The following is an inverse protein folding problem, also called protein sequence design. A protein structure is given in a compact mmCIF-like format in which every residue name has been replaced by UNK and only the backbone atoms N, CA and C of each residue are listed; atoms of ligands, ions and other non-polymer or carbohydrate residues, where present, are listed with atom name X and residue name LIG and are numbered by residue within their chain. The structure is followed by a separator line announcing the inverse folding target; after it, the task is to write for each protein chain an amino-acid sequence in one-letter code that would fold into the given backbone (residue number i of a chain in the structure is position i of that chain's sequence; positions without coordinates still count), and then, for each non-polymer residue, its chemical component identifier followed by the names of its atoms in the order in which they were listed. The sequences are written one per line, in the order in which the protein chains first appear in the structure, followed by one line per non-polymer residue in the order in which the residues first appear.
data_IF_057144257005
#
_entry.id   IF_057144257005
#
_cell.length_a   1.000
_cell.length_b   1.000
_cell.length_c   1.000
_cell.angle_alpha   90.00
_cell.angle_beta   90.00
_cell.angle_gamma   90.00
#
_symmetry.space_group_name_H-M   'P 1'
#
loop_
_entity.id
_entity.type
_entity.pdbx_description
1 polymer ?
#
# COMPACT_ATOMS: atom_id res chain seq x y z
N UNK A 1 -11.01 0.73 20.46
CA UNK A 1 -10.15 -0.33 19.49
C UNK A 1 -10.68 0.60 17.76
N UNK A 2 -9.79 0.94 16.95
CA UNK A 2 -9.99 1.14 15.72
C UNK A 2 -10.08 0.54 14.66
N UNK A 3 -10.72 0.29 13.89
CA UNK A 3 -10.38 -0.72 12.52
C UNK A 3 -10.69 -0.27 11.59
N UNK A 4 -9.45 -0.23 10.56
CA UNK A 4 -9.41 0.51 9.54
C UNK A 4 -9.10 -0.67 8.16
N UNK A 5 -9.40 -0.67 6.89
CA UNK A 5 -9.48 -1.65 5.91
C UNK A 5 -10.76 -2.46 5.69
N UNK A 6 -11.30 -2.55 6.60
CA UNK A 6 -12.34 -3.82 7.16
C UNK A 6 -13.67 -3.57 5.85
N UNK A 7 -13.19 -3.51 4.63
CA UNK A 7 -14.48 -3.78 3.72
C UNK A 7 -13.84 -5.11 3.57
N UNK A 8 -15.07 -5.98 3.27
CA UNK A 8 -15.29 -7.58 2.22
C UNK A 8 -14.15 -7.43 1.41
N UNK A 9 -13.32 -8.59 1.15
CA UNK A 9 -12.61 -8.59 0.25
C UNK A 9 -11.16 -7.69 -0.52
N UNK A 10 -10.78 -7.48 1.23
CA UNK A 10 -9.44 -6.68 1.68
C UNK A 10 -8.75 -7.69 2.13
N UNK A 11 -8.12 -8.18 1.53
CA UNK A 11 -6.33 -9.37 2.07
C UNK A 11 -5.34 -8.22 2.00
N UNK A 12 -5.49 -7.60 3.56
CA UNK A 12 -4.23 -6.66 3.86
C UNK A 12 -3.12 -7.89 4.43
N UNK A 13 -2.15 -7.51 3.70
CA UNK A 13 -0.90 -8.77 3.62
C UNK A 13 0.09 -7.86 5.20
N UNK A 14 0.15 -6.90 4.43
CA UNK A 14 1.21 -5.77 5.28
C UNK A 14 1.02 -4.36 5.40
N UNK A 15 1.64 -3.63 6.52
CA UNK A 15 1.08 -2.39 7.02
C UNK A 15 2.47 -1.19 7.29
N UNK A 16 2.24 -0.22 7.01
CA UNK A 16 3.90 0.66 7.53
C UNK A 16 2.73 2.28 7.47
N UNK A 17 4.20 2.81 8.63
CA UNK A 17 3.46 4.24 8.82
C UNK A 17 4.88 5.21 8.34
N UNK A 18 4.35 5.98 7.74
CA UNK A 18 5.23 7.36 7.55
C UNK A 18 5.37 8.62 8.91
N UNK A 19 6.34 8.93 8.84
CA UNK A 19 6.62 10.11 9.81
C UNK A 19 5.60 11.37 10.13
N UNK A 20 4.52 11.08 9.09
CA UNK A 20 3.15 12.42 9.18
C UNK A 20 2.27 11.52 10.22
N UNK A 21 2.32 9.95 10.20
CA UNK A 21 0.82 9.68 10.77
C UNK A 21 0.27 8.96 9.52
N UNK A 22 0.68 8.56 8.52
CA UNK A 22 -0.34 8.19 7.66
C UNK A 22 -0.25 6.32 7.44
N UNK A 23 -0.97 5.98 7.42
CA UNK A 23 -1.12 4.67 7.26
C UNK A 23 -1.17 3.68 5.74
N UNK A 24 -0.17 3.12 5.69
CA UNK A 24 0.08 2.54 4.26
C UNK A 24 -0.32 1.02 4.52
N UNK A 25 -1.12 -0.16 3.17
CA UNK A 25 -1.58 -1.01 3.24
C UNK A 25 -1.39 -1.58 2.01
N UNK A 26 -0.62 -2.45 2.16
CA UNK A 26 -0.26 -3.47 0.98
C UNK A 26 -1.27 -4.57 0.66
N UNK A 27 -2.56 -4.48 -0.23
CA UNK A 27 -3.49 -4.88 -0.50
C UNK A 27 -3.57 -5.92 -1.20
N UNK A 28 -3.15 -7.59 -1.56
CA UNK A 28 -2.46 -8.83 -2.02
C UNK A 28 -4.00 -8.69 -3.12
N UNK A 29 -4.99 -9.04 -2.22
CA UNK A 29 -6.44 -9.34 -3.06
C UNK A 29 -6.72 -8.30 -4.26
N UNK A 30 -6.13 -6.76 -4.02
CA UNK A 30 -6.56 -5.71 -4.72
C UNK A 30 -5.51 -5.16 -5.40
N UNK A 31 -4.77 -5.96 -5.48
CA UNK A 31 -3.35 -5.35 -6.15
C UNK A 31 -3.07 -3.86 -6.31
N UNK A 32 -2.93 -3.28 -4.95
CA UNK A 32 -3.26 -1.74 -4.57
C UNK A 32 -2.98 -1.85 -2.98
N UNK A 33 -2.07 -0.83 -3.24
CA UNK A 33 -1.66 -0.02 -1.46
C UNK A 33 -2.79 0.80 -1.23
N UNK A 34 -3.38 0.87 -0.10
CA UNK A 34 -4.47 1.89 0.47
C UNK A 34 -3.19 3.00 1.40
N UNK A 35 -3.95 4.47 1.27
CA UNK A 35 -3.28 5.08 2.71
C UNK A 35 -4.68 5.92 2.88
N UNK A 36 -4.43 5.25 4.36
CA UNK A 36 -5.15 6.70 5.64
C UNK A 36 -4.50 7.39 5.89
N UNK A 37 -5.15 8.24 7.21
CA UNK A 37 -4.42 9.04 8.07
C UNK A 37 -4.26 8.37 9.29
N UNK A 38 -3.59 9.33 9.70
CA UNK A 38 -3.50 8.67 11.60
C UNK A 38 -4.54 8.59 12.11
N UNK A 39 -5.81 9.32 11.75
CA UNK A 39 -6.95 9.01 12.94
C UNK A 39 -7.97 7.38 11.96
N UNK A 40 -7.09 7.06 10.78
CA UNK A 40 -7.87 5.87 10.42
C UNK A 40 -8.90 6.31 8.75
N UNK A 41 -8.90 7.81 8.47
CA UNK A 41 -9.72 8.09 7.47
C UNK A 41 -8.96 7.71 6.28
N UNK A 42 -9.92 6.99 5.20
CA UNK A 42 -9.16 6.65 4.23
C UNK A 42 -8.99 7.87 3.10
N UNK A 43 -7.51 7.83 2.83
CA UNK A 43 -7.31 9.32 1.77
C UNK A 43 -7.10 9.04 0.51
N UNK A 44 -6.44 7.65 -0.05
CA UNK A 44 -6.22 7.62 -1.57
C UNK A 44 -5.58 6.22 -1.71
N UNK A 45 -5.68 5.43 -2.92
CA UNK A 45 -5.00 4.33 -3.13
C UNK A 45 -4.80 4.36 -4.41
N UNK A 46 -3.15 3.64 -4.64
CA UNK A 46 -2.28 3.58 -6.18
C UNK A 46 -2.09 2.39 -6.34
N UNK A 47 -1.51 2.15 -7.46
CA UNK A 47 -1.83 0.42 -8.03
C UNK A 47 -3.14 0.14 -8.73
N UNK A 48 -3.26 -0.91 -9.51
CA UNK A 48 -3.87 -1.56 -10.06
C UNK A 48 -3.06 -3.01 -10.82
N UNK A 49 -4.34 -4.14 -10.92
CA UNK A 49 -3.22 -5.48 -11.66
C UNK A 49 -2.73 -5.12 -12.43
N UNK A 50 -1.63 -5.03 -13.00
CA UNK A 50 -0.59 -5.47 -14.09
C UNK A 50 0.92 -5.73 -13.70
N UNK A 51 1.68 -5.39 -14.85
CA UNK A 51 2.91 -6.04 -15.30
C UNK A 51 3.95 -4.60 -15.61
N UNK A 52 3.57 -3.54 -16.12
CA UNK A 52 3.83 -2.25 -16.02
C UNK A 52 4.19 -0.93 -15.01
N UNK A 53 4.75 -0.74 -15.13
CA UNK A 53 5.66 0.70 -14.26
C UNK A 53 4.36 1.32 -13.44
N UNK A 54 3.81 1.58 -12.30
CA UNK A 54 3.15 1.80 -11.29
C UNK A 54 1.79 0.48 -10.94
N UNK A 55 1.77 -0.92 -11.73
CA UNK A 55 0.85 -1.44 -11.46
C UNK A 55 1.12 -2.63 -10.91
N UNK A 56 0.64 -3.25 -9.96
CA UNK A 56 0.95 -4.23 -8.92
C UNK A 56 -0.27 -5.78 -9.22
N UNK A 57 0.94 -6.31 -8.72
CA UNK A 57 0.44 -8.07 -8.99
C UNK A 57 0.53 -8.56 -7.36
N UNK A 58 -0.41 -8.67 -6.09
CA UNK A 58 -0.06 -9.15 -5.10
C UNK A 58 0.90 -8.28 -4.33
N UNK A 59 0.60 -7.52 -3.81
CA UNK A 59 1.94 -7.26 -3.30
C UNK A 59 2.10 -7.55 -1.46
N UNK A 60 3.17 -7.86 -1.14
CA UNK A 60 3.26 -8.43 -0.16
C UNK A 60 3.75 -7.74 1.43
N UNK A 61 4.85 -7.29 0.78
CA UNK A 61 5.76 -6.49 1.91
C UNK A 61 5.51 -4.84 0.95
N UNK A 62 5.84 -3.92 2.52
CA UNK A 62 5.80 -2.07 2.24
C UNK A 62 6.75 -2.20 3.72
N UNK A 63 7.07 -0.72 2.85
CA UNK A 63 7.75 0.11 4.06
C UNK A 63 8.01 1.44 3.51
N UNK A 64 8.27 2.55 4.41
CA UNK A 64 8.89 3.61 3.81
C UNK A 64 10.10 4.51 3.75
N UNK A 65 10.46 5.09 3.44
CA UNK A 65 11.73 5.90 3.83
C UNK A 65 11.47 6.95 4.29
N UNK A 66 12.87 7.57 3.94
CA UNK A 66 13.34 9.00 4.82
C UNK A 66 12.62 9.72 4.01
N UNK A 67 12.35 9.89 2.63
CA UNK A 67 11.73 10.99 1.86
C UNK A 67 10.07 11.01 1.62
N UNK A 68 9.65 9.80 2.62
CA UNK A 68 8.01 9.60 1.81
C UNK A 68 8.08 8.61 1.18
N UNK A 69 8.74 7.80 0.36
CA UNK A 69 8.20 7.09 -0.87
C UNK A 69 8.01 6.20 0.15
N UNK A 70 7.38 5.54 -1.09
CA UNK A 70 6.77 4.18 -0.35
C UNK A 70 7.15 2.84 -1.41
N UNK A 71 7.96 1.91 -0.98
CA UNK A 71 8.45 0.95 -1.51
C UNK A 71 7.83 -0.46 -0.99
N UNK A 72 7.43 -0.79 -2.56
CA UNK A 72 6.71 -1.88 -2.50
C UNK A 72 7.30 -3.38 -2.48
N UNK A 73 7.12 -4.42 -1.74
CA UNK A 73 7.48 -5.87 -2.86
C UNK A 73 6.58 -6.53 -3.52
N UNK A 74 6.34 -6.39 -4.67
CA UNK A 74 5.47 -6.93 -5.94
C UNK A 74 5.42 -8.23 -5.95
N UNK A 75 5.17 -9.31 -5.45
CA UNK A 75 5.21 -10.46 -5.71
C UNK A 75 5.17 -11.88 -6.86
N UNK A 76 3.84 -10.95 -6.86
CA UNK A 76 3.37 -12.00 -8.14
C UNK A 76 4.28 -11.01 -9.61
N UNK A 77 4.35 -9.80 -9.57
CA UNK A 77 5.62 -9.93 -10.82
C UNK A 77 6.99 -9.73 -10.40
N UNK A 78 7.23 -10.06 -8.92
CA UNK A 78 8.75 -10.48 -8.89
C UNK A 78 9.65 -9.75 -8.71
N UNK A 79 9.18 -8.29 -8.30
CA UNK A 79 10.10 -6.99 -8.60
C UNK A 79 9.45 -6.08 -7.33
N UNK A 80 10.84 -5.12 -6.79
CA UNK A 80 10.39 -4.38 -5.63
C UNK A 80 9.81 -3.15 -6.82
N UNK A 81 9.09 -2.26 -6.57
CA UNK A 81 8.41 -1.09 -7.00
C UNK A 81 8.67 -0.17 -5.82
N UNK A 82 8.99 0.99 -6.25
CA UNK A 82 9.03 2.58 -5.06
C UNK A 82 7.82 3.54 -5.99
N UNK A 83 6.86 3.97 -5.13
CA UNK A 83 5.98 5.18 -5.56
C UNK A 83 6.54 6.05 -4.90
N UNK A 84 5.77 7.61 -5.14
CA UNK A 84 6.04 8.85 -4.23
C UNK A 84 5.15 8.94 -2.78
N UNK A 85 4.78 9.23 -1.96
CA UNK A 85 4.00 9.63 -0.97
C UNK A 85 2.64 9.63 -1.72
N UNK A 86 2.35 10.20 -2.74
CA UNK A 86 1.08 10.14 -3.45
C UNK A 86 0.78 9.19 -3.98
N UNK A 87 1.92 8.11 -4.35
CA UNK A 87 1.48 6.80 -5.35
C UNK A 87 1.90 7.04 -6.46
#
# INVERSE_FOLDING_TARGET
MSKFGSIEGQAPEAVTVDKRGNIFIANWYNHRVLKYDKDGVYLSSFGSRGTGAGYLNGPSGICVDSLGRVIVADSGNQRVEMFTAEG
#
